data_IF_673829849321
#
_entry.id   IF_673829849321
#
_cell.length_a   1.000
_cell.length_b   1.000
_cell.length_c   1.000
_cell.angle_alpha   90.00
_cell.angle_beta   90.00
_cell.angle_gamma   90.00
#
_symmetry.space_group_name_H-M   'P 1'
#
loop_
_entity.id
_entity.type
_entity.pdbx_description
1 polymer ?
#
# COMPACT_ATOMS: atom_id res chain seq x y z
N UNK A 1 25.38 -19.18 -10.38
CA UNK A 1 24.51 -17.84 -9.97
C UNK A 1 22.99 -18.55 -9.51
N UNK A 2 22.71 -17.81 -8.25
CA UNK A 2 21.11 -17.89 -7.53
C UNK A 2 21.00 -19.01 -7.29
N UNK A 3 21.76 -19.23 -5.43
CA UNK A 3 21.20 -20.02 -4.48
C UNK A 3 20.91 -19.30 -3.27
N UNK A 4 21.24 -17.98 -3.54
CA UNK A 4 21.38 -17.09 -2.20
C UNK A 4 20.13 -15.99 -2.14
N UNK A 5 18.80 -15.78 -3.04
CA UNK A 5 18.04 -15.19 -3.08
C UNK A 5 17.10 -15.34 -2.30
N UNK A 6 16.75 -16.90 -2.44
CA UNK A 6 15.38 -17.69 -1.62
C UNK A 6 15.71 -17.85 0.28
N UNK A 7 15.63 -16.87 1.32
CA UNK A 7 15.82 -17.08 2.35
C UNK A 7 14.75 -18.33 2.45
N UNK A 8 14.75 -18.77 3.54
CA UNK A 8 13.96 -20.09 3.56
C UNK A 8 12.50 -19.59 4.41
N UNK A 9 11.54 -19.41 4.72
CA UNK A 9 10.71 -19.03 5.29
C UNK A 9 10.18 -19.74 6.74
N UNK A 10 9.41 -18.79 7.25
CA UNK A 10 9.37 -19.53 8.84
C UNK A 10 7.96 -21.00 8.38
N UNK A 11 8.03 -22.02 8.84
CA UNK A 11 6.95 -22.58 9.23
C UNK A 11 5.55 -21.86 9.85
N UNK A 12 4.80 -22.52 9.20
CA UNK A 12 3.25 -21.65 9.68
C UNK A 12 2.52 -23.23 9.57
N UNK A 13 1.98 -23.21 11.46
CA UNK A 13 1.39 -24.40 11.70
C UNK A 13 -0.41 -23.62 11.74
N UNK A 14 -1.01 -24.53 11.07
CA UNK A 14 -2.50 -24.47 10.94
C UNK A 14 -3.73 -25.73 11.70
N UNK A 15 -3.89 -25.00 13.20
CA UNK A 15 -4.73 -25.50 14.28
C UNK A 15 -5.88 -25.39 13.29
N UNK A 16 -6.85 -26.59 13.35
CA UNK A 16 -8.12 -26.77 12.60
C UNK A 16 -8.76 -27.23 14.09
N UNK A 17 -9.52 -26.92 14.90
CA UNK A 17 -10.36 -27.24 15.46
C UNK A 17 -11.38 -28.16 15.67
N UNK A 18 -12.06 -29.40 16.24
CA UNK A 18 -12.74 -30.41 15.95
C UNK A 18 -14.04 -29.57 15.76
N UNK A 19 -14.52 -28.89 16.94
CA UNK A 19 -15.87 -28.34 16.96
C UNK A 19 -16.36 -26.63 16.40
N UNK A 20 -15.76 -26.20 16.29
CA UNK A 20 -15.50 -24.66 15.11
C UNK A 20 -15.84 -24.75 13.87
N UNK A 21 -17.02 -24.33 13.46
CA UNK A 21 -16.69 -23.84 12.34
C UNK A 21 -16.53 -22.59 12.04
N UNK A 22 -15.38 -22.70 11.17
CA UNK A 22 -15.18 -21.25 10.27
C UNK A 22 -15.64 -20.91 9.46
N UNK A 23 -16.55 -19.51 9.77
CA UNK A 23 -17.55 -18.90 8.99
C UNK A 23 -16.49 -17.95 8.33
N UNK A 24 -15.36 -18.47 8.03
CA UNK A 24 -14.80 -17.48 6.84
C UNK A 24 -13.97 -16.98 7.19
N UNK A 25 -13.66 -16.60 8.91
CA UNK A 25 -13.11 -15.71 9.45
C UNK A 25 -12.01 -16.28 10.30
N UNK A 26 -11.00 -17.75 9.84
CA UNK A 26 -10.48 -18.35 10.49
C UNK A 26 -10.16 -18.73 12.38
N UNK A 27 -9.65 -19.99 12.12
CA UNK A 27 -9.86 -20.58 13.55
C UNK A 27 -9.29 -19.34 14.61
N UNK A 28 -9.77 -19.16 15.62
CA UNK A 28 -9.80 -18.36 16.82
C UNK A 28 -8.53 -18.81 17.61
N UNK A 29 -7.81 -20.00 17.63
CA UNK A 29 -6.43 -20.28 18.15
C UNK A 29 -5.25 -19.70 17.08
N UNK A 30 -5.27 -19.00 16.58
CA UNK A 30 -4.59 -18.51 15.56
C UNK A 30 -3.93 -17.51 15.59
N UNK A 31 -2.48 -17.92 16.60
CA UNK A 31 -1.63 -16.47 17.39
C UNK A 31 -0.75 -15.89 16.10
N UNK A 32 -2.11 -15.19 15.90
CA UNK A 32 -1.25 -13.60 14.67
C UNK A 32 -1.42 -12.23 15.75
N UNK A 33 -0.30 -11.52 15.88
CA UNK A 33 -0.83 -10.31 16.06
C UNK A 33 -2.10 -9.70 15.98
N UNK A 34 -2.96 -8.58 16.62
CA UNK A 34 -4.06 -7.97 16.31
C UNK A 34 -4.16 -7.34 15.31
N UNK A 35 -2.50 -6.43 14.64
CA UNK A 35 -2.17 -5.90 13.62
C UNK A 35 -2.08 -6.28 12.08
N UNK A 36 -1.46 -7.73 12.01
CA UNK A 36 -1.42 -8.54 11.34
C UNK A 36 -2.22 -8.68 9.88
N UNK A 37 -3.92 -8.28 10.24
CA UNK A 37 -4.96 -8.42 9.75
C UNK A 37 -4.79 -7.24 8.60
N UNK A 38 -4.54 -5.96 8.71
CA UNK A 38 -4.06 -4.71 8.42
C UNK A 38 -2.93 -4.28 7.65
N UNK A 39 -1.94 -5.66 7.47
CA UNK A 39 -0.81 -5.48 7.24
C UNK A 39 -0.49 -6.55 5.96
N UNK A 40 -0.31 -5.53 4.60
CA UNK A 40 -0.32 -5.99 3.21
C UNK A 40 1.05 -6.51 2.90
N UNK A 41 2.02 -6.64 3.92
CA UNK A 41 3.69 -6.48 3.95
C UNK A 41 4.26 -7.53 4.11
N UNK A 42 3.72 -8.11 5.20
CA UNK A 42 4.27 -9.37 5.65
C UNK A 42 4.44 -10.89 5.31
N UNK A 43 3.43 -11.05 4.52
CA UNK A 43 3.58 -12.16 3.35
C UNK A 43 3.93 -11.90 2.26
N UNK A 44 5.42 -11.95 2.10
CA UNK A 44 6.05 -11.94 0.69
C UNK A 44 7.09 -12.59 0.37
N UNK A 45 6.97 -13.36 -0.70
CA UNK A 45 8.02 -12.69 -2.16
C UNK A 45 7.25 -12.94 -2.58
N UNK A 46 6.62 -11.90 -3.27
CA UNK A 46 5.77 -11.83 -4.44
C UNK A 46 7.01 -10.94 -5.35
N UNK A 47 7.28 -12.22 -6.20
CA UNK A 47 8.12 -11.12 -7.09
C UNK A 47 7.73 -10.35 -8.37
N UNK A 48 8.77 -9.50 -9.13
CA UNK A 48 7.49 -8.07 -10.04
C UNK A 48 6.37 -8.09 -9.91
N UNK A 49 5.93 -9.45 -10.79
CA UNK A 49 4.29 -9.44 -11.34
C UNK A 49 3.52 -9.15 -9.85
N UNK A 50 3.80 -9.89 -8.53
CA UNK A 50 2.94 -9.81 -7.49
C UNK A 50 3.03 -8.22 -6.53
N UNK A 51 4.63 -7.67 -6.54
CA UNK A 51 4.54 -6.18 -6.83
C UNK A 51 3.31 -5.57 -7.09
N UNK A 52 3.54 -5.64 -8.41
CA UNK A 52 2.87 -4.79 -9.47
C UNK A 52 1.02 -4.95 -9.02
N UNK A 53 0.90 -5.99 -9.05
CA UNK A 53 -0.02 -6.50 -8.37
C UNK A 53 -1.29 -5.57 -7.22
N UNK A 54 -0.20 -5.95 -6.15
CA UNK A 54 -0.64 -4.93 -4.69
C UNK A 54 -0.48 -3.57 -4.51
N UNK A 55 0.24 -2.82 -5.92
CA UNK A 55 0.76 -1.83 -5.85
C UNK A 55 -0.70 -1.14 -7.01
N UNK A 56 -1.38 -1.65 -7.86
CA UNK A 56 -2.43 -1.49 -8.17
C UNK A 56 -3.74 -1.66 -7.33
N UNK A 57 -4.03 -2.97 -6.47
CA UNK A 57 -5.36 -3.05 -5.59
C UNK A 57 -4.85 -2.03 -4.40
N UNK A 58 -3.57 -1.01 -3.81
CA UNK A 58 -3.46 -0.26 -3.22
C UNK A 58 -3.95 1.00 -3.77
N UNK A 59 -3.69 1.66 -4.63
CA UNK A 59 -4.19 2.65 -5.75
C UNK A 59 -5.67 2.11 -5.78
N UNK A 60 -6.26 1.11 -5.95
CA UNK A 60 -7.93 0.94 -5.65
C UNK A 60 -8.76 1.13 -4.64
N UNK A 61 -8.19 0.89 -3.59
CA UNK A 61 -8.32 1.19 -1.91
C UNK A 61 -8.64 2.89 -2.00
N UNK A 62 -10.07 2.51 -1.69
CA UNK A 62 -10.56 4.08 -1.29
C UNK A 62 -9.85 4.71 -0.93
N UNK A 63 -9.01 5.44 -0.70
CA UNK A 63 -7.98 6.04 0.44
C UNK A 63 -9.18 7.08 0.82
N UNK A 64 -8.60 8.05 1.87
CA UNK A 64 -9.56 9.27 2.25
C UNK A 64 -9.57 10.10 0.98
N UNK A 65 -10.90 10.69 0.74
CA UNK A 65 -10.94 11.27 -0.39
C UNK A 65 -10.47 13.02 0.03
N UNK A 66 -10.60 13.50 1.48
CA UNK A 66 -10.18 14.44 2.54
C UNK A 66 -8.76 14.83 2.28
N UNK A 67 -7.50 13.38 2.69
CA UNK A 67 -6.53 13.55 2.60
C UNK A 67 -6.12 13.95 0.96
N UNK A 68 -6.60 13.03 0.33
CA UNK A 68 -6.00 13.31 -1.54
C UNK A 68 -6.45 14.96 -1.47
N UNK A 69 -7.28 15.36 -1.11
CA UNK A 69 -7.55 17.16 -1.37
C UNK A 69 -6.71 18.28 -1.31
N UNK A 70 -6.41 17.57 0.73
CA UNK A 70 -5.48 18.59 0.78
C UNK A 70 -4.17 18.69 0.32
N UNK A 71 -3.78 17.13 0.70
CA UNK A 71 -2.72 16.90 -0.44
C UNK A 71 -2.68 17.78 -1.68
N UNK A 72 -3.38 17.82 -2.73
CA UNK A 72 -3.66 18.92 -3.48
C UNK A 72 -3.23 19.54 -3.28
N UNK A 73 -4.46 20.32 -2.77
CA UNK A 73 -4.22 22.21 -2.32
C UNK A 73 -3.00 22.47 -1.49
N UNK A 74 -2.32 21.19 -0.39
CA UNK A 74 -1.31 21.74 -0.42
C UNK A 74 0.14 22.26 -1.60
N UNK A 75 0.02 21.12 -2.39
CA UNK A 75 1.42 20.79 -3.36
C UNK A 75 0.58 22.10 -4.17
N UNK A 76 -0.67 22.85 -4.65
CA UNK A 76 -0.73 23.91 -5.46
C UNK A 76 -0.37 24.91 -4.92
N UNK A 77 -0.73 25.40 -3.41
CA UNK A 77 0.00 26.61 -3.26
C UNK A 77 1.42 26.74 -2.97
N UNK A 78 2.18 25.39 -2.55
CA UNK A 78 3.71 25.43 -2.57
C UNK A 78 4.59 25.89 -4.46
N UNK A 79 3.30 25.26 -5.15
CA UNK A 79 3.80 25.58 -6.30
C UNK A 79 3.75 27.20 -7.02
N UNK A 80 2.56 27.33 -6.87
CA UNK A 80 2.14 29.25 -6.46
C UNK A 80 3.28 29.88 -5.76
N UNK A 81 3.55 29.76 -4.39
CA UNK A 81 4.32 30.26 -4.05
C UNK A 81 5.94 30.29 -4.49
N UNK A 82 6.50 28.78 -4.84
CA UNK A 82 7.92 28.92 -5.49
C UNK A 82 7.59 30.11 -7.11
N UNK A 83 6.31 29.77 -7.60
CA UNK A 83 6.44 30.52 -8.75
C UNK A 83 6.34 32.12 -8.22
N UNK A 84 6.07 32.71 -7.79
CA UNK A 84 6.07 33.95 -6.90
C UNK A 84 7.33 34.58 -6.68
N UNK A 85 8.20 33.78 -6.24
CA UNK A 85 9.28 33.71 -5.48
C UNK A 85 10.78 33.94 -6.62
N UNK A 86 9.98 33.41 -8.11
CA UNK A 86 10.98 33.94 -9.25
C UNK A 86 10.66 34.17 -10.23
N UNK A 87 9.59 35.20 -9.63
CA UNK A 87 8.78 35.89 -10.98
C UNK A 87 8.48 34.77 -12.27
N UNK A 88 8.30 33.87 -11.93
CA UNK A 88 7.86 33.02 -13.09
C UNK A 88 6.72 33.52 -14.36
N UNK A 89 7.03 33.41 -15.46
CA UNK A 89 5.46 34.19 -16.38
C UNK A 89 4.70 32.71 -16.19
N UNK A 90 3.97 32.77 -16.31
CA UNK A 90 2.73 31.64 -16.68
C UNK A 90 2.08 31.73 -18.08
N UNK A 91 2.75 33.10 -18.65
CA UNK A 91 1.63 33.33 -20.29
C UNK A 91 2.47 32.37 -21.50
N UNK A 92 3.82 31.80 -20.68
CA UNK A 92 4.10 31.41 -21.74
C UNK A 92 3.64 30.05 -22.18
N UNK A 93 2.47 29.01 -20.85
CA UNK A 93 2.12 28.00 -21.53
C UNK A 93 0.93 28.50 -21.93
N UNK A 94 0.12 29.50 -22.00
CA UNK A 94 -1.09 29.44 -23.02
C UNK A 94 -0.16 30.00 -24.23
N UNK A 95 0.16 28.77 -25.28
CA UNK A 95 -0.07 29.42 -26.83
C UNK A 95 -1.34 29.93 -27.87
N UNK A 96 -1.23 30.54 -28.03
CA UNK A 96 -3.08 30.66 -29.06
C UNK A 96 -3.46 30.03 -30.12
#
# INVERSE_FOLDING_TARGET
MGRFSKLRKNRKYSYTPRYYDDKGEGSPYKMQPKLDKYRTTIDAPRGLKGKFSNAMADIKRAGDKNLKLRMLIIIVILILIFLYIIDFDLSIFFSK
#
